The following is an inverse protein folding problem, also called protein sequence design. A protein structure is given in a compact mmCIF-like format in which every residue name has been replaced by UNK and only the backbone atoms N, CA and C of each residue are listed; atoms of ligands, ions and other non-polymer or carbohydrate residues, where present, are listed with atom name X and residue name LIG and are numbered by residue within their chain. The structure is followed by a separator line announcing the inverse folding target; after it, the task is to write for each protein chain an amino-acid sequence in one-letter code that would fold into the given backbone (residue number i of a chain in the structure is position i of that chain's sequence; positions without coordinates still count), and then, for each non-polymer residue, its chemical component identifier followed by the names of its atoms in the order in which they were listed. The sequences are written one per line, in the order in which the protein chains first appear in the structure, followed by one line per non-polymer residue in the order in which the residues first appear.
data_IF_733143908462
#
_entry.id   IF_733143908462
#
_cell.length_a   1.000
_cell.length_b   1.000
_cell.length_c   1.000
_cell.angle_alpha   90.00
_cell.angle_beta   90.00
_cell.angle_gamma   90.00
#
_symmetry.space_group_name_H-M   'P 1'
#
loop_
_entity.id
_entity.type
_entity.pdbx_description
1 polymer ?
#
# COMPACT_ATOMS: atom_id res chain seq x y z
N UNK A 1 -24.67 1.57 -55.55
CA UNK A 1 -23.66 1.44 -54.72
C UNK A 1 -24.00 2.30 -53.44
N UNK A 2 -23.04 1.49 -52.19
CA UNK A 2 -23.56 1.53 -50.83
C UNK A 2 -23.73 3.19 -50.43
N UNK A 3 -24.15 3.41 -49.20
CA UNK A 3 -24.62 4.63 -49.22
C UNK A 3 -23.45 4.39 -47.81
N UNK A 4 -22.51 5.23 -47.93
CA UNK A 4 -21.07 5.38 -46.77
C UNK A 4 -21.68 5.56 -45.48
N UNK A 5 -21.36 4.77 -44.55
CA UNK A 5 -21.73 4.82 -42.68
C UNK A 5 -21.10 5.96 -42.33
N UNK A 6 -21.69 7.11 -41.16
CA UNK A 6 -21.12 8.13 -41.14
C UNK A 6 -20.88 7.42 -39.23
N UNK A 7 -19.29 8.40 -39.25
CA UNK A 7 -18.71 8.37 -37.63
C UNK A 7 -19.68 8.16 -36.67
N UNK A 8 -19.87 7.13 -35.67
CA UNK A 8 -20.68 7.01 -34.64
C UNK A 8 -20.38 8.56 -33.79
N UNK A 9 -19.42 9.24 -33.78
CA UNK A 9 -18.90 10.44 -33.19
C UNK A 9 -20.07 11.60 -33.16
N UNK A 10 -20.63 11.43 -33.91
CA UNK A 10 -21.46 12.30 -34.30
C UNK A 10 -23.18 12.13 -33.79
N UNK A 11 -23.26 11.31 -32.66
CA UNK A 11 -24.78 10.86 -32.40
C UNK A 11 -24.68 10.49 -31.08
N UNK A 12 -24.11 10.48 -30.30
CA UNK A 12 -24.52 11.41 -28.54
C UNK A 12 -24.30 12.82 -28.23
N UNK A 13 -24.97 13.51 -27.82
CA UNK A 13 -24.99 14.99 -27.89
C UNK A 13 -24.14 15.41 -26.51
N UNK A 14 -23.40 16.50 -26.91
CA UNK A 14 -22.45 17.46 -26.07
C UNK A 14 -22.89 18.28 -25.31
N UNK A 15 -23.71 17.59 -24.09
CA UNK A 15 -24.28 18.11 -22.13
C UNK A 15 -23.63 17.88 -21.80
N UNK A 16 -22.77 16.30 -21.40
CA UNK A 16 -22.29 16.03 -20.07
C UNK A 16 -20.62 16.31 -19.91
N UNK A 17 -20.02 16.17 -20.81
CA UNK A 17 -18.47 15.84 -20.81
C UNK A 17 -17.36 16.92 -19.97
N UNK A 18 -17.62 18.30 -20.23
CA UNK A 18 -16.26 19.31 -19.77
C UNK A 18 -15.98 19.29 -18.37
N UNK A 19 -17.42 19.45 -17.41
CA UNK A 19 -17.13 20.01 -16.01
C UNK A 19 -16.84 18.83 -15.11
N UNK A 20 -17.39 18.16 -15.52
CA UNK A 20 -16.91 16.55 -14.77
C UNK A 20 -15.82 16.09 -14.18
N UNK A 21 -14.91 15.79 -15.68
CA UNK A 21 -13.67 15.37 -15.71
C UNK A 21 -12.59 17.06 -15.29
N UNK A 22 -12.72 17.93 -15.13
CA UNK A 22 -11.92 18.92 -14.38
C UNK A 22 -12.24 18.95 -12.49
N UNK A 23 -13.24 18.51 -11.98
CA UNK A 23 -13.66 18.54 -10.40
C UNK A 23 -12.57 18.47 -9.94
N UNK A 24 -11.80 16.29 -10.24
CA UNK A 24 -11.33 15.65 -9.65
C UNK A 24 -9.36 16.63 -9.78
N UNK A 25 -9.36 16.61 -10.94
CA UNK A 25 -8.18 16.65 -12.06
C UNK A 25 -7.44 18.34 -10.48
N UNK A 26 -8.24 19.26 -10.66
CA UNK A 26 -8.01 19.93 -10.23
C UNK A 26 -7.67 20.32 -8.91
N UNK A 27 -8.66 19.52 -7.61
CA UNK A 27 -7.85 19.38 -6.56
C UNK A 27 -6.56 18.65 -5.96
N UNK A 28 -6.80 17.18 -7.00
CA UNK A 28 -5.29 16.64 -7.12
C UNK A 28 -4.55 17.36 -7.28
N UNK A 29 -4.04 18.04 -8.29
CA UNK A 29 -3.06 18.84 -9.01
C UNK A 29 -2.68 20.12 -7.84
N UNK A 30 -3.51 20.93 -7.31
CA UNK A 30 -3.65 21.58 -5.98
C UNK A 30 -2.43 20.68 -4.69
N UNK A 31 -3.12 19.17 -4.27
CA UNK A 31 -2.37 18.68 -3.52
C UNK A 31 -1.20 18.22 -4.35
N UNK A 32 -1.06 18.08 -5.39
CA UNK A 32 0.95 17.62 -5.74
C UNK A 32 1.70 18.86 -5.49
N UNK A 33 0.97 20.19 -5.79
CA UNK A 33 1.90 21.61 -5.29
C UNK A 33 1.79 22.14 -4.46
N UNK A 34 1.16 21.52 -3.59
CA UNK A 34 0.74 22.41 -1.74
C UNK A 34 1.59 22.65 -1.18
N UNK A 35 2.98 22.03 -1.44
CA UNK A 35 4.07 22.56 -0.70
C UNK A 35 4.34 23.86 -1.99
N UNK A 36 4.23 24.38 -3.08
CA UNK A 36 4.87 25.53 -3.45
C UNK A 36 3.76 26.52 -3.65
N UNK A 37 2.25 26.17 -3.56
CA UNK A 37 0.96 27.03 -2.80
C UNK A 37 1.14 27.77 -1.74
N UNK A 38 1.08 26.67 -0.55
CA UNK A 38 1.16 27.67 0.88
C UNK A 38 2.52 28.00 1.51
N UNK A 39 2.94 27.47 0.86
CA UNK A 39 4.98 27.50 1.49
C UNK A 39 5.22 26.47 2.23
N UNK A 40 6.50 25.83 2.53
CA UNK A 40 7.06 24.85 3.51
C UNK A 40 6.85 24.72 4.75
N UNK A 41 6.55 26.09 4.90
CA UNK A 41 6.19 25.94 6.59
C UNK A 41 4.69 25.91 7.11
N UNK A 42 3.87 25.58 6.04
CA UNK A 42 2.59 25.58 6.06
C UNK A 42 2.02 24.30 5.26
N UNK A 43 2.96 23.95 4.60
CA UNK A 43 2.38 22.27 3.58
C UNK A 43 1.98 21.61 5.23
N UNK A 44 2.56 20.85 6.17
CA UNK A 44 2.20 20.22 6.61
C UNK A 44 1.72 20.26 7.95
N UNK A 45 0.77 21.85 8.02
CA UNK A 45 0.16 22.23 9.12
C UNK A 45 -1.28 22.53 8.68
N UNK A 46 -0.82 22.80 7.08
CA UNK A 46 -2.39 23.37 6.57
C UNK A 46 -3.00 22.24 5.25
N UNK A 47 -4.03 22.08 5.16
CA UNK A 47 -4.64 21.23 3.92
C UNK A 47 -5.49 21.42 2.81
N UNK A 48 -5.18 21.50 1.62
CA UNK A 48 -6.83 21.64 0.72
C UNK A 48 -7.80 20.87 0.99
N UNK A 49 -8.82 21.20 1.60
CA UNK A 49 -9.97 20.31 1.91
C UNK A 49 -11.29 20.09 1.10
N UNK A 50 -11.28 21.07 0.17
CA UNK A 50 -12.77 21.39 -0.80
C UNK A 50 -12.38 22.31 -2.36
N UNK A 51 -12.81 21.85 -3.08
CA UNK A 51 -13.18 23.09 -3.90
C UNK A 51 -14.61 23.41 -4.32
N UNK A 52 -15.04 24.47 -4.16
CA UNK A 52 -16.62 24.89 -4.36
C UNK A 52 -16.15 25.72 -5.74
N UNK A 53 -17.32 24.69 -7.22
CA UNK A 53 -17.30 25.26 -8.07
C UNK A 53 -18.99 25.89 -8.18
N UNK A 54 -18.67 27.33 -8.67
CA UNK A 54 -19.71 28.16 -8.85
C UNK A 54 -20.21 28.19 -10.67
N UNK A 55 -20.88 27.41 -11.06
CA UNK A 55 -22.02 27.60 -12.34
C UNK A 55 -21.77 29.13 -12.35
N UNK A 56 -21.17 28.82 -13.92
CA UNK A 56 -22.03 30.54 -14.85
C UNK A 56 -23.41 30.28 -14.84
N UNK A 57 -23.82 31.21 -14.48
CA UNK A 57 -25.35 32.09 -14.58
C UNK A 57 -25.39 32.08 -16.14
N UNK A 58 -24.69 33.16 -17.18
CA UNK A 58 -24.69 33.64 -17.99
C UNK A 58 -23.65 32.77 -19.48
N UNK A 59 -23.90 33.01 -20.05
CA UNK A 59 -22.41 32.17 -21.46
C UNK A 59 -21.48 32.62 -21.73
N UNK A 60 -21.43 34.30 -21.04
CA UNK A 60 -20.40 35.38 -21.07
C UNK A 60 -19.78 35.42 -20.11
N UNK A 61 -20.09 34.42 -18.42
CA UNK A 61 -19.95 34.56 -17.27
C UNK A 61 -18.47 33.36 -17.45
N UNK A 62 -17.32 33.91 -17.03
CA UNK A 62 -16.47 32.71 -16.85
C UNK A 62 -16.93 31.72 -15.35
N UNK A 63 -16.68 30.69 -14.96
CA UNK A 63 -16.44 29.60 -14.33
C UNK A 63 -15.07 29.98 -12.86
N UNK A 64 -16.30 30.08 -11.56
CA UNK A 64 -15.76 30.70 -10.62
C UNK A 64 -15.43 29.63 -9.88
N UNK A 65 -14.74 29.37 -8.38
CA UNK A 65 -14.43 28.43 -7.82
C UNK A 65 -13.76 28.77 -6.41
N UNK A 66 -14.34 28.45 -5.36
CA UNK A 66 -13.34 28.62 -3.74
C UNK A 66 -12.91 27.54 -3.21
N UNK A 67 -11.49 27.71 -2.86
CA UNK A 67 -10.66 26.63 -2.13
C UNK A 67 -11.08 27.06 -1.04
N UNK A 68 -11.09 25.70 -0.30
CA UNK A 68 -11.49 25.78 1.36
C UNK A 68 -9.69 24.97 1.90
N UNK A 69 -9.66 25.58 2.65
CA UNK A 69 -8.12 25.20 3.36
C UNK A 69 -8.09 25.21 4.88
N UNK A 70 -8.36 23.69 5.14
CA UNK A 70 -8.32 23.48 6.61
C UNK A 70 -6.70 23.62 7.63
N UNK A 71 -6.81 24.22 8.27
CA UNK A 71 -5.90 24.54 9.52
C UNK A 71 -6.13 24.88 10.68
N UNK A 72 -4.97 24.79 11.74
CA UNK A 72 -5.35 25.42 13.18
C UNK A 72 -5.92 26.85 13.18
N UNK A 73 -6.52 27.12 14.19
CA UNK A 73 -6.80 29.16 14.55
C UNK A 73 -5.59 29.74 13.85
N UNK A 74 -4.19 29.20 15.12
CA UNK A 74 -3.28 29.96 14.58
C UNK A 74 -2.80 29.72 12.90
N UNK A 75 -2.72 29.04 12.51
CA UNK A 75 -2.26 28.79 11.25
C UNK A 75 -3.47 29.35 10.18
N UNK A 76 -4.77 29.21 10.31
CA UNK A 76 -5.64 30.03 9.43
C UNK A 76 -5.56 31.99 9.70
N UNK A 77 -5.36 32.33 10.77
CA UNK A 77 -4.89 33.69 11.27
C UNK A 77 -4.15 34.03 10.40
N UNK A 78 -2.74 33.28 10.15
CA UNK A 78 -1.60 34.03 9.30
C UNK A 78 -1.79 33.43 7.92
N UNK A 79 -2.37 32.29 7.66
CA UNK A 79 -2.88 32.03 6.39
C UNK A 79 -3.84 33.30 5.16
N UNK A 80 -4.90 33.87 5.99
CA UNK A 80 -5.44 34.81 5.64
C UNK A 80 -4.64 35.89 4.99
N UNK A 81 -3.74 36.15 5.97
CA UNK A 81 -2.81 37.36 5.28
C UNK A 81 -1.88 37.03 4.19
N UNK A 82 -1.95 35.74 3.37
CA UNK A 82 -1.14 35.20 2.69
C UNK A 82 -2.58 34.66 1.25
N UNK A 83 -3.47 35.28 1.47
CA UNK A 83 -4.65 34.53 0.83
C UNK A 83 -4.43 34.78 -0.74
N UNK A 84 -3.94 36.32 -1.08
CA UNK A 84 -3.76 37.06 -2.66
C UNK A 84 -2.08 35.96 -3.55
N UNK A 85 -1.51 35.72 -2.28
CA UNK A 85 -0.23 35.31 -2.79
C UNK A 85 -0.42 33.32 -3.01
N UNK A 86 -1.40 32.76 -1.83
CA UNK A 86 -1.98 31.93 -2.68
C UNK A 86 -2.40 31.81 -3.54
N UNK A 87 -3.51 32.41 -3.88
CA UNK A 87 -4.31 32.85 -4.83
C UNK A 87 -3.57 32.56 -6.70
N UNK A 88 -2.37 33.24 -6.14
CA UNK A 88 -1.61 33.57 -7.78
C UNK A 88 -0.99 32.66 -7.79
N UNK A 89 -0.34 31.80 -6.22
CA UNK A 89 0.23 30.59 -6.78
C UNK A 89 0.19 29.33 -7.46
N UNK A 90 -1.82 29.31 -7.00
CA UNK A 90 -2.71 28.77 -7.80
C UNK A 90 -2.65 29.02 -8.97
N UNK A 91 -3.02 30.18 -9.17
CA UNK A 91 -2.95 30.61 -11.11
C UNK A 91 -2.14 30.22 -11.65
N UNK A 92 -1.01 30.52 -11.38
CA UNK A 92 0.83 30.54 -12.08
C UNK A 92 0.58 28.71 -12.48
N UNK A 93 0.30 27.80 -11.07
CA UNK A 93 0.08 26.43 -11.51
C UNK A 93 -0.77 26.04 -13.05
N UNK A 94 -2.20 26.53 -12.80
CA UNK A 94 -3.08 25.99 -13.07
C UNK A 94 -3.13 26.89 -14.80
N UNK A 95 -2.53 27.78 -15.03
CA UNK A 95 -2.33 28.95 -16.36
C UNK A 95 -3.84 29.62 -15.80
N UNK A 96 -4.97 29.64 -15.61
CA UNK A 96 -6.03 30.20 -15.52
C UNK A 96 -6.22 30.33 -14.79
N UNK A 97 -7.27 31.61 -14.52
CA UNK A 97 -7.85 32.18 -12.88
C UNK A 97 -9.20 31.68 -12.63
N UNK A 98 -9.58 30.40 -12.66
CA UNK A 98 -10.55 29.76 -12.05
C UNK A 98 -10.80 29.61 -10.57
N UNK A 99 -9.82 29.98 -9.95
CA UNK A 99 -10.00 29.68 -8.38
C UNK A 99 -9.96 31.29 -8.34
N UNK A 100 -10.94 31.68 -7.37
CA UNK A 100 -11.07 33.32 -7.25
C UNK A 100 -11.23 33.42 -5.74
N UNK A 101 -11.23 32.42 -4.64
CA UNK A 101 -11.36 32.68 -3.58
C UNK A 101 -11.32 31.57 -2.56
N UNK A 102 -10.76 31.77 -1.34
CA UNK A 102 -10.12 30.77 -0.49
C UNK A 102 -10.98 30.95 1.19
N UNK A 103 -11.25 30.41 1.63
CA UNK A 103 -12.16 29.72 2.92
C UNK A 103 -10.81 29.29 4.13
N UNK A 104 -11.10 29.61 5.05
CA UNK A 104 -10.40 28.73 6.13
C UNK A 104 -10.83 28.45 6.74
N UNK A 105 -10.83 26.83 6.81
CA UNK A 105 -11.69 25.86 7.82
C UNK A 105 -10.50 25.50 9.07
N UNK A 106 -11.22 26.07 10.47
CA UNK A 106 -10.59 25.43 11.62
C UNK A 106 -11.01 24.20 12.10
N UNK A 107 -9.84 23.43 12.20
CA UNK A 107 -10.13 22.38 12.74
C UNK A 107 -8.48 21.98 14.21
N UNK A 108 -9.35 21.40 14.98
CA UNK A 108 -8.89 21.75 16.21
C UNK A 108 -7.71 20.49 16.33
N UNK A 109 -6.18 20.32 16.55
CA UNK A 109 -5.37 19.46 16.43
C UNK A 109 -6.01 18.55 17.91
N UNK A 110 -6.33 17.05 17.42
CA UNK A 110 -6.63 16.20 17.65
C UNK A 110 -5.96 15.72 19.20
N UNK A 111 -5.96 15.84 20.26
CA UNK A 111 -5.74 15.11 22.02
C UNK A 111 -5.61 13.91 21.49
N UNK A 112 -4.37 13.24 21.99
CA UNK A 112 -4.54 11.57 21.79
C UNK A 112 -5.06 10.86 23.53
N UNK A 113 -6.36 10.65 23.41
CA UNK A 113 -6.70 9.34 24.19
C UNK A 113 -8.06 9.57 24.40
N UNK A 114 -8.86 8.65 24.41
CA UNK A 114 -9.73 7.24 24.77
C UNK A 114 -10.90 8.54 25.33
N UNK A 115 -12.42 8.11 24.83
CA UNK A 115 -13.30 7.14 25.25
C UNK A 115 -14.28 7.18 24.90
N UNK A 116 -15.32 5.26 24.36
CA UNK A 116 -16.28 5.15 23.72
C UNK A 116 -17.99 5.76 24.24
N UNK A 117 -18.30 6.49 23.25
CA UNK A 117 -20.32 6.12 23.11
C UNK A 117 -20.78 6.85 22.44
N UNK A 118 -21.66 6.36 21.62
CA UNK A 118 -22.72 7.58 20.74
C UNK A 118 -22.57 7.49 19.49
N UNK A 119 -22.95 6.74 18.71
CA UNK A 119 -24.01 7.01 17.53
C UNK A 119 -23.91 8.12 17.05
N UNK A 120 -23.62 8.43 16.31
CA UNK A 120 -23.94 9.48 15.12
C UNK A 120 -23.37 9.02 13.65
N UNK A 121 -23.22 8.33 12.22
CA UNK A 121 -22.79 8.47 10.92
C UNK A 121 -23.12 9.78 10.59
N UNK A 122 -22.42 10.53 9.98
CA UNK A 122 -22.68 10.61 8.79
C UNK A 122 -20.82 10.35 7.65
N UNK A 123 -20.92 9.89 6.93
CA UNK A 123 -19.84 9.83 5.68
C UNK A 123 -19.71 10.87 5.88
N UNK A 124 -18.23 11.30 6.45
CA UNK A 124 -17.28 11.81 5.66
C UNK A 124 -15.75 11.00 5.15
N UNK A 125 -16.11 11.32 3.66
CA UNK A 125 -14.81 10.65 3.06
C UNK A 125 -14.18 11.60 2.83
N UNK A 126 -13.16 11.07 3.85
CA UNK A 126 -11.65 11.27 3.68
C UNK A 126 -10.90 11.32 2.62
N UNK A 127 -10.74 12.14 1.43
CA UNK A 127 -10.26 11.14 0.47
C UNK A 127 -8.40 11.56 0.89
N UNK A 128 -7.92 9.95 0.51
CA UNK A 128 -6.70 9.58 0.60
C UNK A 128 -5.84 9.98 -0.88
N UNK A 129 -5.53 11.22 -0.67
CA UNK A 129 -5.05 11.43 -1.69
C UNK A 129 -3.48 10.54 -1.80
N UNK A 130 -3.16 9.78 -3.27
CA UNK A 130 -2.04 9.23 -3.38
C UNK A 130 -2.05 7.76 -3.65
N UNK A 131 -3.24 6.90 -3.43
CA UNK A 131 -3.30 5.75 -3.93
C UNK A 131 -3.57 5.41 -5.37
N UNK A 132 -2.36 4.75 -5.95
CA UNK A 132 -2.14 4.79 -7.32
C UNK A 132 -2.78 3.48 -6.89
N UNK A 133 -4.14 3.22 -7.44
CA UNK A 133 -5.24 1.67 -8.30
C UNK A 133 -4.99 1.60 -9.16
N UNK A 134 -4.84 0.27 -9.52
CA UNK A 134 -4.83 -0.91 -10.63
C UNK A 134 -6.03 -1.51 -10.38
N UNK A 135 -6.53 -1.92 -11.74
CA UNK A 135 -7.79 -2.73 -11.83
C UNK A 135 -7.03 -4.23 -12.15
N UNK A 136 -7.20 -5.33 -11.35
CA UNK A 136 -6.36 -6.76 -11.26
C UNK A 136 -7.66 -8.01 -11.65
N UNK A 137 -7.33 -8.61 -12.09
CA UNK A 137 -8.40 -9.88 -12.04
C UNK A 137 -8.16 -10.56 -10.64
N UNK A 138 -9.27 -11.11 -9.59
CA UNK A 138 -9.36 -11.35 -8.51
C UNK A 138 -8.40 -12.65 -8.39
N UNK A 139 -8.26 -13.67 -9.58
CA UNK A 139 -7.41 -14.80 -9.28
C UNK A 139 -6.00 -14.59 -8.99
N UNK A 140 -5.42 -13.35 -9.61
CA UNK A 140 -4.09 -12.45 -9.54
C UNK A 140 -3.68 -12.02 -7.94
N UNK A 141 -4.62 -11.99 -6.93
CA UNK A 141 -4.59 -11.78 -5.52
C UNK A 141 -3.41 -12.75 -5.28
N UNK A 142 -2.38 -12.12 -4.08
CA UNK A 142 -1.64 -12.99 -3.25
C UNK A 142 -1.60 -12.44 -2.19
N UNK A 143 -0.75 -13.26 -0.55
CA UNK A 143 -0.90 -12.65 0.06
C UNK A 143 0.21 -11.70 0.42
N UNK A 144 -0.36 -10.22 0.99
CA UNK A 144 0.32 -9.19 1.21
C UNK A 144 0.02 -8.22 0.03
N UNK A 145 -0.93 -8.11 -0.95
CA UNK A 145 -1.96 -7.44 -1.92
C UNK A 145 -2.39 -6.33 -1.06
N UNK A 146 -2.57 -5.66 -1.79
CA UNK A 146 -3.95 -4.17 -0.50
C UNK A 146 -4.74 -4.10 -1.35
N UNK A 147 -5.98 -4.54 -1.16
CA UNK A 147 -7.10 -4.10 -1.94
C UNK A 147 -8.43 -3.03 -1.42
N UNK A 148 -8.59 -1.87 -2.61
CA UNK A 148 -10.06 -1.42 -1.89
C UNK A 148 -11.11 -1.69 -2.43
N UNK A 149 -11.84 -2.86 -1.49
CA UNK A 149 -12.69 -3.50 -1.99
C UNK A 149 -13.97 -3.10 -2.72
N UNK A 150 -14.48 -1.76 -1.72
CA UNK A 150 -15.90 -1.28 -1.71
C UNK A 150 -15.92 0.27 -2.48
N UNK A 151 -14.41 0.64 -2.66
CA UNK A 151 -14.59 1.64 -3.10
C UNK A 151 -14.55 3.51 -2.06
N UNK A 152 -14.44 2.42 -0.73
CA UNK A 152 -14.93 3.45 0.26
C UNK A 152 -13.84 4.18 0.74
N UNK A 153 -12.47 3.84 0.28
CA UNK A 153 -11.03 3.75 0.85
C UNK A 153 -10.70 3.03 2.01
N UNK A 154 -11.03 2.00 2.49
CA UNK A 154 -10.88 1.26 3.19
C UNK A 154 -10.00 -0.27 2.78
N UNK A 155 -8.84 -0.06 3.25
CA UNK A 155 -7.81 -1.04 2.72
C UNK A 155 -7.74 -2.10 3.37
N UNK A 156 -7.89 -3.51 2.54
CA UNK A 156 -7.25 -4.83 3.29
C UNK A 156 -6.48 -5.52 2.85
N UNK A 157 -5.46 -5.56 3.52
CA UNK A 157 -4.52 -7.25 3.01
C UNK A 157 -4.73 -8.26 2.63
N UNK A 158 -4.39 -8.76 2.32
CA UNK A 158 -4.71 -9.98 1.74
C UNK A 158 -4.22 -10.63 2.34
N UNK A 159 -4.39 -11.80 3.42
CA UNK A 159 -3.62 -12.66 4.52
C UNK A 159 -4.01 -14.05 4.02
N UNK A 160 -4.89 -14.47 3.24
CA UNK A 160 -4.76 -15.81 2.50
C UNK A 160 -5.85 -15.99 1.16
N UNK A 161 -5.79 -16.77 0.49
CA UNK A 161 -6.45 -17.27 -0.28
C UNK A 161 -6.57 -18.44 -0.78
N UNK A 162 -7.98 -19.13 -1.20
CA UNK A 162 -8.17 -20.74 -1.81
C UNK A 162 -8.91 -20.56 -3.26
N UNK A 163 -8.61 -21.20 -4.02
CA UNK A 163 -9.24 -21.21 -5.16
C UNK A 163 -10.42 -22.38 -5.58
N UNK A 164 -11.35 -22.29 -5.42
CA UNK A 164 -12.61 -23.50 -5.63
C UNK A 164 -12.36 -23.62 -6.83
N UNK A 165 -12.77 -24.88 -7.93
CA UNK A 165 -12.58 -25.05 -9.64
C UNK A 165 -13.54 -26.16 -8.93
N UNK A 166 -15.20 -25.83 -9.40
CA UNK A 166 -16.07 -27.00 -9.45
C UNK A 166 -16.39 -27.52 -10.63
N UNK A 167 -16.04 -29.09 -10.95
CA UNK A 167 -16.32 -29.96 -11.88
C UNK A 167 -17.32 -29.57 -13.04
N UNK A 168 -18.33 -28.78 -12.30
CA UNK A 168 -19.28 -27.51 -13.19
C UNK A 168 -19.36 -26.59 -12.84
N UNK A 169 -19.51 -25.17 -13.72
CA UNK A 169 -19.46 -24.01 -12.85
C UNK A 169 -18.45 -23.30 -12.95
N UNK A 170 -18.71 -21.74 -12.58
CA UNK A 170 -17.59 -20.84 -13.27
C UNK A 170 -16.59 -21.04 -11.17
N UNK A 171 -14.78 -20.67 -11.68
CA UNK A 171 -13.97 -21.08 -10.70
C UNK A 171 -14.51 -19.84 -9.35
N UNK A 172 -14.27 -20.14 -8.24
CA UNK A 172 -14.05 -19.04 -7.45
C UNK A 172 -13.04 -19.11 -6.60
N UNK A 173 -12.52 -17.49 -6.62
CA UNK A 173 -11.31 -17.62 -4.95
C UNK A 173 -12.45 -16.69 -4.06
N UNK A 174 -11.93 -17.63 -2.75
CA UNK A 174 -12.51 -17.29 -1.57
C UNK A 174 -10.99 -16.34 -1.17
N UNK A 175 -10.71 -15.04 -0.70
CA UNK A 175 -9.86 -14.52 -0.10
C UNK A 175 -10.31 -14.01 1.41
N UNK A 176 -8.82 -14.21 2.17
CA UNK A 176 -9.18 -13.84 3.26
C UNK A 176 -8.55 -12.88 3.31
N UNK A 177 -8.88 -11.29 4.57
CA UNK A 177 -8.04 -10.31 4.18
C UNK A 177 -8.48 -9.65 5.85
N UNK A 178 -7.16 -8.71 6.33
CA UNK A 178 -7.51 -7.67 7.10
C UNK A 178 -7.24 -6.34 6.93
N UNK A 179 -8.55 -6.01 7.49
CA UNK A 179 -8.64 -4.52 7.18
C UNK A 179 -7.49 -3.46 8.11
N UNK A 180 -6.32 -2.71 7.58
CA UNK A 180 -5.31 -1.96 8.18
C UNK A 180 -5.51 -1.10 8.82
N UNK A 181 -6.46 0.03 8.90
CA UNK A 181 -6.63 0.91 9.89
C UNK A 181 -7.37 0.01 11.60
N UNK A 182 -8.07 -0.86 11.13
CA UNK A 182 -9.10 -1.23 12.22
C UNK A 182 -8.62 -2.63 13.05
N UNK A 183 -8.18 -3.38 12.04
CA UNK A 183 -7.76 -4.93 12.10
C UNK A 183 -8.99 -5.71 11.81
N UNK A 184 -10.12 -5.81 11.37
CA UNK A 184 -11.37 -6.09 10.67
C UNK A 184 -10.95 -7.12 9.70
N UNK A 185 -11.10 -8.69 10.65
CA UNK A 185 -11.34 -9.53 9.60
C UNK A 185 -12.32 -10.14 8.67
N UNK A 186 -11.83 -10.14 7.37
CA UNK A 186 -12.83 -10.84 6.11
C UNK A 186 -12.97 -11.82 6.07
N UNK A 187 -13.53 -12.20 5.03
CA UNK A 187 -13.42 -13.58 4.31
C UNK A 187 -14.70 -13.07 2.75
N UNK A 188 -14.27 -13.03 1.67
CA UNK A 188 -15.12 -12.69 0.77
C UNK A 188 -14.64 -13.85 -0.80
N UNK A 189 -15.43 -14.26 -1.42
CA UNK A 189 -15.61 -15.23 -2.47
C UNK A 189 -15.65 -13.91 -3.54
N UNK A 190 -14.77 -14.13 -4.47
CA UNK A 190 -14.40 -13.33 -5.65
C UNK A 190 -15.10 -14.54 -7.11
N UNK A 191 -15.93 -14.48 -8.33
CA UNK A 191 -15.25 -14.94 -9.43
C UNK A 191 -13.57 -14.68 -9.70
N UNK A 192 -13.47 -15.56 -10.70
CA UNK A 192 -12.11 -15.61 -10.60
C UNK A 192 -11.51 -14.61 -11.59
N UNK A 193 -12.29 -14.15 -12.34
CA UNK A 193 -11.98 -13.20 -13.69
C UNK A 193 -13.05 -11.81 -13.00
N UNK A 194 -13.70 -11.93 -11.54
CA UNK A 194 -13.85 -10.11 -11.20
C UNK A 194 -12.51 -9.53 -11.27
N UNK A 195 -13.27 -8.09 -11.63
CA UNK A 195 -12.03 -6.73 -10.90
C UNK A 195 -11.69 -6.49 -9.92
N UNK A 196 -10.92 -6.27 -9.52
CA UNK A 196 -10.71 -5.69 -8.09
C UNK A 196 -9.40 -4.67 -7.95
N UNK A 197 -9.80 -3.59 -7.41
CA UNK A 197 -8.81 -2.21 -7.43
C UNK A 197 -7.88 -2.80 -6.38
N UNK A 198 -6.37 -3.10 -6.77
CA UNK A 198 -5.46 -3.14 -6.35
C UNK A 198 -4.65 -1.68 -5.94
N UNK A 199 -4.42 -1.63 -4.39
CA UNK A 199 -3.44 -0.27 -3.89
C UNK A 199 -1.87 -0.74 -4.27
N UNK A 200 -1.51 -0.07 -5.46
CA UNK A 200 0.35 -0.02 -5.33
C UNK A 200 0.64 0.64 -3.85
N UNK A 201 1.23 -0.49 -3.52
CA UNK A 201 2.46 -0.08 -2.24
C UNK A 201 3.59 0.46 -2.56
N UNK A 202 4.33 1.33 -1.94
CA UNK A 202 5.43 1.75 -2.26
C UNK A 202 6.72 0.83 -2.26
N UNK A 203 7.57 0.83 -2.58
CA UNK A 203 8.45 -0.41 -2.23
C UNK A 203 9.56 -0.15 -2.39
N UNK A 204 10.87 -0.44 -1.60
CA UNK A 204 11.86 0.15 -0.95
C UNK A 204 12.75 -0.85 -0.59
N UNK A 205 14.23 -0.72 -0.70
CA UNK A 205 15.12 -2.16 -0.29
C UNK A 205 15.97 -1.55 1.12
N UNK A 206 15.47 -2.52 1.70
CA UNK A 206 15.96 -2.23 2.88
C UNK A 206 16.95 -3.37 3.77
N UNK A 207 18.09 -3.27 4.76
CA UNK A 207 19.37 -4.15 5.05
C UNK A 207 18.44 -4.41 6.27
N UNK A 208 18.31 -5.95 7.07
CA UNK A 208 17.88 -6.21 8.25
C UNK A 208 19.49 -6.12 8.85
N UNK A 209 18.72 -5.55 10.77
CA UNK A 209 19.62 -5.39 11.46
C UNK A 209 19.81 -5.96 12.70
N UNK A 210 18.36 -6.74 13.40
CA UNK A 210 18.53 -6.96 14.54
C UNK A 210 16.83 -7.13 14.87
N UNK A 211 16.35 -8.02 15.79
CA UNK A 211 15.35 -7.92 16.60
C UNK A 211 15.25 -7.69 18.06
N UNK A 212 14.10 -6.78 18.16
CA UNK A 212 14.33 -6.56 19.99
C UNK A 212 12.95 -7.65 20.39
N UNK A 213 13.47 -8.46 20.93
CA UNK A 213 12.97 -9.78 21.51
C UNK A 213 11.94 -10.48 20.07
N UNK A 214 10.86 -11.06 20.57
CA UNK A 214 10.27 -12.05 19.25
C UNK A 214 9.40 -11.40 18.32
N UNK A 215 8.92 -9.88 18.54
CA UNK A 215 8.02 -9.45 18.19
C UNK A 215 8.08 -8.15 16.68
N UNK A 216 8.71 -7.80 17.40
CA UNK A 216 9.65 -6.44 16.69
C UNK A 216 11.16 -6.60 16.15
N UNK A 217 11.07 -6.50 14.42
CA UNK A 217 12.47 -6.36 14.27
C UNK A 217 12.86 -4.97 13.28
N UNK A 218 13.82 -4.85 13.28
CA UNK A 218 14.45 -3.38 13.03
C UNK A 218 15.48 -3.77 11.71
N UNK A 219 14.95 -2.82 10.25
CA UNK A 219 15.54 -2.57 9.48
C UNK A 219 16.31 -0.94 8.95
N UNK A 220 16.93 -1.31 8.27
CA UNK A 220 18.01 0.31 7.76
C UNK A 220 17.52 -0.02 6.36
N UNK A 221 16.74 1.46 6.17
CA UNK A 221 16.32 1.88 4.50
C UNK A 221 17.71 2.48 3.79
N UNK A 222 17.90 1.32 2.86
CA UNK A 222 19.37 2.02 1.83
C UNK A 222 19.64 3.39 1.27
N UNK A 223 18.66 3.76 1.61
CA UNK A 223 18.57 5.08 0.21
C UNK A 223 18.59 6.27 1.61
N UNK A 224 18.20 6.30 2.46
CA UNK A 224 17.52 7.20 3.41
C UNK A 224 18.23 6.85 4.83
N UNK A 225 18.88 5.76 4.78
CA UNK A 225 19.69 5.02 5.94
C UNK A 225 18.56 5.64 7.53
N UNK A 226 17.26 5.74 7.13
CA UNK A 226 16.53 5.78 8.65
C UNK A 226 15.86 4.34 8.83
N UNK A 227 15.54 3.83 10.42
CA UNK A 227 15.43 2.70 10.64
C UNK A 227 13.93 2.62 10.62
N UNK A 228 13.11 1.41 10.05
CA UNK A 228 11.74 1.02 10.32
C UNK A 228 11.80 -0.18 11.11
N UNK A 229 10.85 -0.18 12.14
CA UNK A 229 10.43 -1.42 12.80
C UNK A 229 9.44 -2.37 12.50
N UNK A 230 9.64 -3.39 11.97
CA UNK A 230 8.37 -4.46 11.55
C UNK A 230 7.81 -5.08 12.60
N UNK A 231 6.54 -5.54 12.59
CA UNK A 231 6.13 -6.62 13.23
C UNK A 231 6.38 -7.97 12.81
N UNK A 232 6.70 -9.21 13.94
CA UNK A 232 6.58 -10.33 13.21
C UNK A 232 5.39 -10.92 12.52
N UNK A 233 4.23 -10.36 12.96
CA UNK A 233 2.88 -11.06 12.21
C UNK A 233 3.01 -10.00 10.48
N UNK A 234 3.64 -9.21 10.13
CA UNK A 234 3.56 -8.77 9.06
C UNK A 234 4.89 -9.53 8.07
N UNK A 235 5.70 -9.97 8.98
CA UNK A 235 6.79 -10.84 8.07
C UNK A 235 6.40 -12.41 8.06
N UNK A 236 5.52 -12.71 8.61
CA UNK A 236 5.04 -13.98 8.91
C UNK A 236 6.10 -15.10 9.31
N UNK A 237 6.44 -16.29 9.10
CA UNK A 237 7.07 -17.70 9.32
C UNK A 237 8.50 -17.38 8.85
N UNK A 238 8.47 -16.74 7.89
CA UNK A 238 9.48 -16.45 7.33
C UNK A 238 10.77 -15.66 8.19
N UNK A 239 10.31 -15.39 9.48
CA UNK A 239 11.37 -14.00 10.08
C UNK A 239 12.30 -15.08 10.85
N UNK A 240 12.09 -16.64 10.83
CA UNK A 240 13.34 -17.22 11.59
C UNK A 240 14.50 -17.24 10.11
N UNK A 241 14.09 -16.78 9.24
CA UNK A 241 15.17 -17.40 8.13
C UNK A 241 16.39 -15.78 8.19
N UNK A 242 15.81 -14.86 8.61
CA UNK A 242 16.22 -13.13 8.51
C UNK A 242 17.93 -13.38 9.50
N UNK A 243 18.72 -12.99 8.84
CA UNK A 243 20.32 -12.69 8.90
C UNK A 243 20.91 -11.16 8.77
N UNK A 244 21.71 -11.01 9.86
CA UNK A 244 22.24 -9.61 9.76
C UNK A 244 22.58 -9.41 8.90
N UNK A 245 22.47 -8.03 8.18
CA UNK A 245 22.77 -7.06 7.17
C UNK A 245 22.08 -7.52 6.23
N UNK A 246 20.99 -8.82 5.96
CA UNK A 246 20.06 -9.63 4.87
C UNK A 246 19.15 -8.46 4.11
N UNK A 247 19.38 -8.36 2.84
CA UNK A 247 18.57 -7.13 2.32
C UNK A 247 17.17 -7.84 1.78
N UNK A 248 16.35 -6.87 2.14
CA UNK A 248 14.67 -7.17 1.53
C UNK A 248 14.08 -5.95 1.05
N UNK A 249 13.17 -6.75 0.65
CA UNK A 249 12.31 -5.34 0.25
C UNK A 249 10.73 -5.10 0.94
N UNK A 250 10.90 -3.90 1.61
CA UNK A 250 9.40 -3.90 2.40
C UNK A 250 8.61 -3.05 1.70
N UNK A 251 7.27 -3.66 1.09
CA UNK A 251 6.21 -2.78 0.96
C UNK A 251 5.74 -1.91 1.95
N UNK A 252 5.27 -0.81 1.88
CA UNK A 252 5.05 0.64 2.96
C UNK A 252 3.76 1.16 2.14
N UNK A 253 2.73 1.61 3.38
CA UNK A 253 1.70 2.59 2.59
C UNK A 253 1.41 3.59 3.90
N UNK A 254 1.85 4.49 3.53
CA UNK A 254 1.92 5.96 4.71
C UNK A 254 2.90 5.76 5.35
N UNK A 255 3.84 4.97 5.62
CA UNK A 255 4.78 4.88 5.72
C UNK A 255 4.66 3.33 7.29
N UNK A 256 3.43 2.92 6.79
CA UNK A 256 3.12 1.89 7.78
C UNK A 256 3.98 0.48 7.11
N UNK A 257 4.70 -0.43 7.72
CA UNK A 257 4.92 -1.52 6.99
C UNK A 257 3.85 -2.52 6.80
N UNK A 258 3.29 -2.95 5.11
CA UNK A 258 2.21 -3.85 5.24
C UNK A 258 2.51 -5.27 4.68
N UNK A 259 3.83 -5.32 4.04
CA UNK A 259 4.28 -6.72 3.47
C UNK A 259 5.91 -6.48 3.39
N UNK A 260 6.78 -7.71 3.65
CA UNK A 260 8.19 -7.57 3.23
C UNK A 260 8.17 -8.96 2.21
N UNK A 261 9.51 -8.69 1.23
CA UNK A 261 9.77 -9.86 0.22
C UNK A 261 11.14 -9.65 1.17
N UNK A 262 11.65 -11.51 1.47
CA UNK A 262 12.65 -11.72 2.00
C UNK A 262 13.08 -12.77 0.58
N UNK A 263 14.26 -12.94 0.20
CA UNK A 263 15.52 -13.75 -0.80
C UNK A 263 14.31 -15.47 -0.72
N UNK A 264 14.39 -15.37 -1.67
CA UNK A 264 13.54 -17.05 -1.79
C UNK A 264 14.36 -18.03 -1.18
N UNK A 265 15.84 -18.29 -1.45
CA UNK A 265 16.67 -18.78 -0.93
C UNK A 265 17.83 -17.77 0.34
N UNK A 266 18.38 -18.53 1.25
CA UNK A 266 18.98 -18.41 1.92
C UNK A 266 20.04 -19.52 2.48
N UNK A 267 21.64 -18.36 2.40
CA UNK A 267 22.62 -19.96 2.64
C UNK A 267 22.75 -19.95 4.24
N UNK A 268 22.64 -21.19 4.86
CA UNK A 268 22.98 -21.15 6.22
C UNK A 268 23.92 -22.04 6.60
N UNK A 269 24.47 -22.04 7.61
CA UNK A 269 25.48 -23.20 8.32
C UNK A 269 24.93 -23.82 9.21
N UNK A 270 25.00 -25.65 9.07
CA UNK A 270 24.95 -26.67 10.11
C UNK A 270 25.26 -26.83 10.87
N UNK A 271 24.55 -26.47 12.16
CA UNK A 271 25.58 -26.37 13.23
C UNK A 271 25.66 -27.71 14.00
N UNK A 272 24.38 -28.35 14.18
CA UNK A 272 23.94 -29.74 14.40
C UNK A 272 23.55 -30.75 13.49
N UNK A 273 23.99 -31.85 13.61
CA UNK A 273 22.83 -32.74 12.72
C UNK A 273 23.12 -34.43 13.70
N UNK A 274 22.04 -34.98 13.03
CA UNK A 274 22.00 -35.99 13.60
C UNK A 274 23.02 -37.54 13.05
N UNK A 275 23.23 -38.36 13.44
CA UNK A 275 24.16 -39.53 13.10
C UNK A 275 23.62 -40.19 12.29
N UNK A 276 23.74 -40.51 11.12
CA UNK A 276 23.08 -41.39 10.39
C UNK A 276 23.28 -42.70 10.61
N UNK A 277 21.79 -43.34 10.65
CA UNK A 277 21.91 -44.84 11.47
C UNK A 277 22.13 -45.98 10.12
N UNK A 278 23.39 -46.26 10.58
CA UNK A 278 24.05 -47.36 9.22
C UNK A 278 23.06 -48.27 8.88
N UNK A 279 23.15 -48.38 7.51
CA UNK A 279 21.87 -49.24 7.07
C UNK A 279 20.71 -48.37 5.80
N UNK A 280 20.57 -47.13 6.31
CA UNK A 280 19.16 -46.37 5.58
C UNK A 280 19.96 -46.01 4.46
N UNK A 281 19.65 -46.85 2.95
CA UNK A 281 20.08 -46.17 1.51
C UNK A 281 20.05 -44.25 1.52
N UNK A 282 20.91 -44.19 1.07
CA UNK A 282 21.51 -42.74 1.00
C UNK A 282 20.71 -41.85 -0.07
N UNK A 283 19.71 -42.40 -0.75
CA UNK A 283 19.02 -42.20 -2.17
C UNK A 283 17.71 -41.26 -1.82
N UNK A 284 17.13 -41.69 -0.54
CA UNK A 284 15.60 -40.81 -0.25
C UNK A 284 15.61 -40.83 1.32
N UNK A 285 16.22 -41.09 2.51
CA UNK A 285 16.11 -40.69 3.41
C UNK A 285 16.63 -38.84 3.90
N UNK A 286 16.10 -38.13 4.61
CA UNK A 286 16.25 -37.19 5.28
C UNK A 286 16.41 -36.92 6.64
N UNK A 287 17.53 -36.33 7.21
CA UNK A 287 18.03 -35.93 8.67
C UNK A 287 17.57 -35.28 9.48
N UNK A 288 17.25 -34.66 10.30
CA UNK A 288 16.74 -33.55 10.80
C UNK A 288 18.18 -32.90 11.38
N UNK A 289 18.51 -31.29 11.22
CA UNK A 289 19.89 -30.71 11.55
C UNK A 289 19.33 -29.42 12.16
N UNK A 290 19.86 -28.97 13.00
CA UNK A 290 19.89 -27.15 13.06
C UNK A 290 20.81 -27.04 12.38
N UNK A 291 20.42 -25.41 12.00
CA UNK A 291 21.36 -24.71 11.09
C UNK A 291 21.24 -23.15 11.92
N UNK A 292 22.13 -22.19 11.31
CA UNK A 292 22.20 -20.63 11.94
C UNK A 292 20.97 -20.42 12.11
N UNK A 293 20.93 -19.67 13.48
CA UNK A 293 19.58 -19.18 13.88
C UNK A 293 18.55 -20.19 14.80
N UNK A 294 19.29 -21.39 15.23
CA UNK A 294 18.26 -22.53 15.89
C UNK A 294 17.24 -22.80 15.19
N UNK A 295 16.93 -23.04 14.08
CA UNK A 295 16.19 -23.50 12.99
C UNK A 295 16.33 -24.87 12.38
N UNK A 296 15.05 -25.94 12.78
CA UNK A 296 15.47 -27.38 11.91
C UNK A 296 14.90 -27.05 11.02
N UNK A 297 16.00 -27.86 10.00
CA UNK A 297 15.63 -28.56 8.73
C UNK A 297 15.91 -30.02 8.31
N UNK A 298 15.15 -30.10 7.41
CA UNK A 298 15.32 -31.49 6.89
C UNK A 298 16.44 -31.38 5.72
N UNK A 299 17.78 -32.06 6.20
CA UNK A 299 18.96 -32.32 4.97
C UNK A 299 19.16 -33.57 4.83
N UNK A 300 19.88 -34.07 3.59
CA UNK A 300 20.36 -35.50 3.05
C UNK A 300 21.12 -35.89 4.30
N UNK A 301 21.22 -37.20 4.59
CA UNK A 301 22.27 -37.87 5.36
C UNK A 301 23.72 -37.90 5.12
N UNK A 302 24.71 -37.56 4.03
CA UNK A 302 26.01 -36.87 3.47
C UNK A 302 26.03 -35.42 3.79
N UNK A 303 25.43 -34.69 4.81
CA UNK A 303 25.57 -33.33 4.55
C UNK A 303 25.87 -33.30 6.40
N UNK A 304 27.15 -32.98 6.27
CA UNK A 304 28.11 -32.84 7.63
C UNK A 304 28.01 -31.58 8.63
N UNK A 305 28.25 -31.26 9.74
CA UNK A 305 28.44 -30.76 10.48
C UNK A 305 29.40 -29.43 9.96
N UNK A 306 29.08 -27.62 9.76
CA UNK A 306 29.88 -26.73 9.54
C UNK A 306 29.57 -26.60 7.53
N UNK A 307 28.91 -27.60 7.25
CA UNK A 307 28.50 -27.13 5.64
C UNK A 307 27.63 -26.18 5.59
N UNK A 308 27.84 -25.21 4.44
CA UNK A 308 27.22 -23.96 4.16
C UNK A 308 25.84 -24.69 3.25
N UNK A 309 24.50 -24.77 3.35
CA UNK A 309 23.29 -25.09 2.51
C UNK A 309 22.62 -24.14 1.99
N UNK A 310 22.14 -24.36 1.08
CA UNK A 310 20.95 -23.36 0.59
C UNK A 310 19.56 -23.75 0.93
N UNK A 311 18.63 -22.89 1.58
CA UNK A 311 17.61 -23.17 1.93
C UNK A 311 16.29 -22.48 1.42
N UNK A 312 15.45 -23.02 1.25
CA UNK A 312 14.21 -22.23 0.68
C UNK A 312 13.72 -21.21 1.75
N UNK A 313 13.17 -19.82 1.55
CA UNK A 313 12.41 -19.42 2.77
C UNK A 313 10.93 -19.34 2.83
N UNK A 314 10.34 -19.74 2.10
CA UNK A 314 8.89 -20.23 1.95
C UNK A 314 8.56 -21.57 2.36
N UNK A 315 9.23 -22.64 2.65
CA UNK A 315 8.97 -23.67 3.22
C UNK A 315 10.03 -24.60 4.54
N UNK A 316 11.16 -23.67 4.07
CA UNK A 316 12.29 -24.63 4.85
C UNK A 316 13.03 -25.46 4.01
N UNK A 317 12.32 -26.20 2.91
CA UNK A 317 13.17 -26.91 2.11
C UNK A 317 14.58 -26.89 1.97
N UNK A 318 15.52 -28.28 1.95
CA UNK A 318 16.91 -28.27 1.34
C UNK A 318 16.97 -27.80 -0.04
N UNK A 319 17.63 -26.87 -0.66
CA UNK A 319 17.88 -26.98 -2.17
C UNK A 319 19.17 -27.77 -2.37
N UNK A 320 20.05 -27.10 -2.21
CA UNK A 320 21.01 -27.51 -2.66
C UNK A 320 22.50 -27.02 -1.76
N UNK A 321 23.36 -27.98 -1.74
CA UNK A 321 25.18 -27.49 -0.95
C UNK A 321 25.46 -26.18 -1.58
N UNK A 322 25.63 -24.76 -0.77
CA UNK A 322 25.92 -23.58 -1.17
C UNK A 322 27.51 -24.01 -1.65
N UNK A 323 27.58 -22.98 -2.90
CA UNK A 323 28.69 -23.20 -3.81
C UNK A 323 29.61 -21.67 -2.91
N UNK A 324 30.97 -22.09 -3.01
CA UNK A 324 31.96 -20.79 -1.90
C UNK A 324 32.15 -19.96 -3.18
#
# INVERSE_FOLDING_TARGET
MMPAMKPVSRSVPGVLGKVFERKYIALGRIVTYWREIVGEDYAERAQPAKIHYRKAKTAKEKATATLEIAASSADCAVLVYQKDLILQRINQIFGDQWVTDIKFLHVERGRRRSRYKGNAHPHRSVYLTGKQTMKVTAITLRKGHVIDRDGDGRLWVVTGYDIMQPGKGASVIQVEMREIRQGNKDNVRYRTQEMVERVRLEQSEFSYLYNDGDQTYTFMDKTTFEQLEVKRDVIGDQAKWLQDGMEVTIETFEGEPLGIEIPPSVIVTVEEAEPVVKGQTASSSYKPAIVTGGVKVMVPPFIDVGTRIVVKTEDGAYSERAKD
#
